data_IF_903950860918
#
_entry.id   IF_903950860918
#
_cell.length_a   1.000
_cell.length_b   1.000
_cell.length_c   1.000
_cell.angle_alpha   90.00
_cell.angle_beta   90.00
_cell.angle_gamma   90.00
#
_symmetry.space_group_name_H-M   'P 1'
#
loop_
_entity.id
_entity.type
_entity.pdbx_description
1 polymer ?
#
# COMPACT_ATOMS: atom_id res chain seq x y z
N UNK A 1 -39.08 21.16 61.93
CA UNK A 1 -37.77 21.79 62.84
C UNK A 1 -36.96 20.28 63.25
N UNK A 2 -36.16 19.55 62.02
CA UNK A 2 -35.83 19.28 60.63
C UNK A 2 -35.05 19.71 59.90
N UNK A 3 -34.01 19.95 61.15
CA UNK A 3 -32.57 19.96 60.48
C UNK A 3 -31.22 19.73 60.88
N UNK A 4 -30.75 18.61 62.37
CA UNK A 4 -30.05 17.86 62.46
C UNK A 4 -29.71 16.84 62.62
N UNK A 5 -30.49 15.70 61.72
CA UNK A 5 -29.80 13.88 62.20
C UNK A 5 -29.46 14.04 60.89
N UNK A 6 -28.77 14.93 60.07
CA UNK A 6 -27.88 14.15 58.75
C UNK A 6 -26.33 14.28 58.84
N UNK A 7 -26.00 14.81 59.82
CA UNK A 7 -24.38 14.83 59.96
C UNK A 7 -23.38 14.02 60.82
N UNK A 8 -24.00 12.88 61.71
CA UNK A 8 -23.14 11.91 61.81
C UNK A 8 -23.09 10.61 61.16
N UNK A 9 -22.89 10.31 60.17
CA UNK A 9 -22.71 9.10 59.28
C UNK A 9 -21.60 9.57 58.48
N UNK A 10 -20.37 10.39 58.89
CA UNK A 10 -19.27 10.83 58.28
C UNK A 10 -18.26 10.29 58.99
N UNK A 11 -17.91 8.75 59.05
CA UNK A 11 -16.67 7.99 59.36
C UNK A 11 -17.12 6.77 59.03
N UNK A 12 -16.84 5.79 57.64
CA UNK A 12 -16.12 4.96 57.24
C UNK A 12 -17.03 4.40 55.82
N UNK A 13 -16.64 4.54 55.34
CA UNK A 13 -16.66 4.01 53.89
C UNK A 13 -15.48 4.64 52.18
N UNK A 14 -14.82 3.50 52.28
CA UNK A 14 -13.45 3.99 52.03
C UNK A 14 -13.20 4.73 50.26
N UNK A 15 -12.09 4.97 49.90
CA UNK A 15 -12.17 6.08 49.13
C UNK A 15 -12.68 5.35 47.70
N UNK A 16 -12.50 5.97 46.83
CA UNK A 16 -13.42 5.22 45.08
C UNK A 16 -12.02 4.58 44.69
N UNK A 17 -13.06 3.52 44.22
CA UNK A 17 -12.00 2.53 43.70
C UNK A 17 -11.02 3.33 42.73
N UNK A 18 -9.97 2.83 42.69
CA UNK A 18 -9.08 3.06 42.13
C UNK A 18 -9.36 2.36 40.61
N UNK A 19 -9.73 3.27 39.43
CA UNK A 19 -9.62 2.22 38.24
C UNK A 19 -8.58 1.18 38.30
N UNK A 20 -8.87 0.41 36.97
CA UNK A 20 -7.90 -0.81 37.19
C UNK A 20 -6.38 -0.21 36.56
N UNK A 21 -5.38 -0.13 37.30
CA UNK A 21 -4.12 0.54 36.58
C UNK A 21 -4.14 -0.27 35.34
N UNK A 22 -3.82 -0.04 34.19
CA UNK A 22 -3.83 -0.94 32.87
C UNK A 22 -2.54 -1.64 33.49
N UNK A 23 -2.56 -2.72 33.55
CA UNK A 23 -1.13 -3.25 33.96
C UNK A 23 0.02 -3.21 32.72
N UNK A 24 0.52 -2.12 32.32
CA UNK A 24 1.65 -2.23 31.51
C UNK A 24 3.01 -3.23 31.58
N UNK A 25 2.34 -3.95 31.74
CA UNK A 25 3.41 -5.50 31.61
C UNK A 25 4.24 -5.76 30.26
N UNK A 26 5.59 -4.81 30.09
CA UNK A 26 6.28 -4.96 29.63
C UNK A 26 6.92 -6.41 29.21
N UNK A 27 7.65 -7.03 28.56
CA UNK A 27 8.52 -8.31 27.96
C UNK A 27 9.00 -8.79 29.15
N UNK A 28 9.20 -8.04 30.64
CA UNK A 28 10.01 -8.51 32.29
C UNK A 28 8.51 -8.75 32.73
N UNK A 29 7.18 -8.89 32.38
CA UNK A 29 6.37 -9.77 32.84
C UNK A 29 5.45 -11.03 31.83
N UNK A 30 6.20 -11.88 31.58
CA UNK A 30 6.14 -13.31 31.17
C UNK A 30 4.82 -12.85 30.43
N UNK A 31 4.15 -11.78 29.75
CA UNK A 31 3.34 -12.00 28.52
C UNK A 31 4.12 -12.21 27.02
N UNK A 32 3.25 -12.77 26.25
CA UNK A 32 3.58 -13.26 25.34
C UNK A 32 3.64 -11.64 24.06
N UNK A 33 4.51 -10.93 23.64
CA UNK A 33 4.30 -9.99 23.04
C UNK A 33 4.18 -9.90 21.17
N UNK A 34 2.95 -11.17 20.81
CA UNK A 34 2.24 -11.40 20.08
C UNK A 34 1.12 -12.06 19.83
N UNK A 35 0.45 -11.53 21.04
CA UNK A 35 -0.97 -11.16 21.52
C UNK A 35 -1.49 -9.48 21.31
N UNK A 36 -2.59 -9.55 20.47
CA UNK A 36 -3.29 -8.31 20.08
C UNK A 36 -4.07 -7.75 21.44
N UNK A 37 -3.28 -6.75 22.06
CA UNK A 37 -4.33 -6.22 22.95
C UNK A 37 -4.69 -4.70 22.76
N UNK A 38 -6.05 -5.06 22.82
CA UNK A 38 -6.52 -3.90 22.28
C UNK A 38 -6.19 -2.32 22.91
N UNK A 39 -5.71 -2.64 24.34
CA UNK A 39 -5.49 -1.26 24.39
C UNK A 39 -3.91 -0.78 23.77
N UNK A 40 -3.28 -1.70 23.21
CA UNK A 40 -2.27 -1.46 22.83
C UNK A 40 -1.21 -1.30 21.57
N UNK A 41 -2.18 -0.94 20.76
CA UNK A 41 -2.05 -1.13 18.80
C UNK A 41 -0.75 -0.79 18.36
N UNK A 42 0.34 0.08 19.63
CA UNK A 42 1.24 0.90 18.76
C UNK A 42 2.75 -0.05 19.08
N UNK A 43 2.71 -1.08 20.59
CA UNK A 43 3.88 -1.94 20.30
C UNK A 43 3.47 -3.02 19.11
N UNK A 44 2.30 -3.11 19.11
CA UNK A 44 2.20 -4.32 17.69
C UNK A 44 3.06 -4.25 16.50
N UNK A 45 2.55 -2.97 16.35
CA UNK A 45 2.82 -1.72 14.97
C UNK A 45 4.35 -1.69 14.96
N UNK A 46 4.88 -1.21 16.08
CA UNK A 46 6.49 -0.98 15.84
C UNK A 46 7.54 -2.46 16.07
N UNK A 47 6.94 -3.67 16.37
CA UNK A 47 7.24 -4.95 16.43
C UNK A 47 7.39 -5.35 14.54
N UNK A 48 5.91 -5.48 14.36
CA UNK A 48 6.00 -5.06 12.76
C UNK A 48 6.89 -4.39 11.80
N UNK A 49 6.73 -2.69 12.04
CA UNK A 49 7.32 -1.81 11.74
C UNK A 49 9.24 -2.06 11.13
N UNK A 50 9.72 -2.49 12.42
CA UNK A 50 11.13 -3.37 12.79
C UNK A 50 11.09 -4.36 12.31
N UNK A 51 10.28 -5.12 11.96
CA UNK A 51 11.14 -7.11 11.73
C UNK A 51 11.06 -6.34 10.07
N UNK A 52 9.74 -5.84 9.06
CA UNK A 52 9.87 -4.99 8.39
C UNK A 52 11.15 -4.33 7.31
N UNK A 53 11.33 -3.72 8.23
CA UNK A 53 12.74 -2.81 8.16
C UNK A 53 14.12 -3.54 8.08
N UNK A 54 14.04 -4.27 9.32
CA UNK A 54 15.13 -5.38 9.01
C UNK A 54 15.00 -6.39 8.11
N UNK A 55 14.29 -6.91 7.60
CA UNK A 55 13.83 -8.19 6.66
C UNK A 55 14.36 -7.33 5.06
N UNK A 56 13.73 -6.04 4.59
CA UNK A 56 14.29 -5.27 4.12
C UNK A 56 15.52 -5.31 3.75
N UNK A 57 16.23 -4.79 4.54
CA UNK A 57 17.56 -3.98 4.47
C UNK A 57 18.36 -5.48 4.73
N UNK A 58 17.99 -6.72 5.25
CA UNK A 58 18.92 -7.63 4.91
C UNK A 58 18.93 -7.99 3.58
N UNK A 59 17.75 -8.05 2.81
CA UNK A 59 17.55 -8.90 1.44
C UNK A 59 17.95 -7.68 0.62
N UNK A 60 17.83 -5.92 1.03
CA UNK A 60 18.85 -5.11 0.32
C UNK A 60 20.15 -5.31 0.32
N UNK A 61 20.73 -6.17 1.34
CA UNK A 61 22.39 -6.24 1.24
C UNK A 61 22.81 -7.16 0.27
N UNK A 62 22.38 -8.42 -0.17
CA UNK A 62 22.78 -8.55 -1.33
C UNK A 62 22.21 -8.05 -2.62
N UNK A 63 21.22 -7.43 -2.67
CA UNK A 63 20.43 -7.20 -4.34
C UNK A 63 21.55 -6.31 -4.43
N UNK A 64 22.09 -4.94 -3.61
CA UNK A 64 22.86 -4.30 -3.99
C UNK A 64 23.97 -4.31 -4.53
N UNK A 65 25.07 -5.40 -4.03
CA UNK A 65 25.30 -6.41 -4.83
C UNK A 65 25.49 -6.56 -6.25
N UNK A 66 24.46 -6.84 -7.20
CA UNK A 66 23.83 -6.95 -7.97
C UNK A 66 23.59 -5.73 -9.08
N UNK A 67 23.20 -4.72 -7.87
CA UNK A 67 22.77 -3.26 -8.87
C UNK A 67 21.85 -3.23 -8.76
N UNK A 68 20.86 -3.79 -8.03
CA UNK A 68 19.74 -3.29 -7.73
C UNK A 68 19.03 -2.13 -6.93
N UNK A 69 18.06 -1.18 -7.86
CA UNK A 69 17.46 -0.79 -6.96
C UNK A 69 17.25 -0.59 -5.51
N UNK A 70 17.08 -0.35 -4.33
CA UNK A 70 16.56 -0.39 -3.10
C UNK A 70 15.07 -0.75 -3.07
N UNK A 71 14.30 -0.28 -3.97
CA UNK A 71 12.95 -0.37 -4.16
C UNK A 71 12.60 -1.90 -4.08
N UNK A 72 13.27 -2.29 -5.06
CA UNK A 72 13.18 -3.56 -5.56
C UNK A 72 13.29 -4.58 -4.27
N UNK A 73 14.19 -4.23 -3.41
CA UNK A 73 14.46 -5.08 -1.93
C UNK A 73 13.18 -5.47 -1.36
N UNK A 74 12.90 -4.07 -1.28
CA UNK A 74 11.81 -3.72 -0.46
C UNK A 74 10.29 -4.35 -1.20
N UNK A 75 9.88 -4.38 -2.13
CA UNK A 75 9.13 -5.16 -2.90
C UNK A 75 8.91 -6.74 -2.82
N UNK A 76 10.03 -7.27 -2.89
CA UNK A 76 10.73 -8.63 -2.54
C UNK A 76 9.69 -9.05 -1.19
N UNK A 77 10.53 -8.08 -0.30
CA UNK A 77 10.81 -8.28 1.11
C UNK A 77 9.26 -8.44 1.45
N UNK A 78 8.52 -7.31 0.89
CA UNK A 78 6.70 -7.45 1.48
C UNK A 78 6.19 -8.27 0.82
N UNK A 79 7.01 -9.01 -0.36
CA UNK A 79 6.45 -10.19 -0.98
C UNK A 79 6.31 -12.19 0.01
N UNK A 80 7.86 -11.65 0.46
CA UNK A 80 8.32 -12.81 1.52
C UNK A 80 7.44 -12.48 2.77
N UNK A 81 7.23 -11.45 2.98
CA UNK A 81 6.96 -11.07 4.62
C UNK A 81 5.13 -11.49 4.15
N UNK A 82 4.46 -10.95 3.17
CA UNK A 82 3.03 -11.10 3.06
C UNK A 82 2.75 -12.89 2.73
N UNK A 83 1.13 -12.98 2.43
CA UNK A 83 0.76 -14.22 2.37
C UNK A 83 1.34 -15.52 1.22
N UNK A 84 1.94 -14.53 0.15
CA UNK A 84 2.59 -15.63 -0.57
C UNK A 84 3.55 -16.16 -0.38
N UNK A 85 4.68 -15.98 0.69
CA UNK A 85 5.56 -16.85 1.73
C UNK A 85 5.56 -17.05 3.12
N UNK A 86 5.05 -16.54 3.57
CA UNK A 86 5.55 -16.98 5.00
C UNK A 86 3.72 -17.09 5.62
N UNK A 87 2.49 -16.50 4.88
CA UNK A 87 1.41 -16.87 5.22
C UNK A 87 1.31 -18.13 4.81
N UNK A 88 2.08 -19.39 4.09
CA UNK A 88 2.36 -20.22 3.92
C UNK A 88 2.71 -21.14 5.58
N UNK A 89 2.81 -20.84 6.20
CA UNK A 89 3.58 -21.10 8.25
C UNK A 89 2.67 -20.79 8.89
N UNK A 90 1.52 -22.51 9.22
CA UNK A 90 0.50 -21.75 10.32
C UNK A 90 0.77 -21.12 11.37
N UNK A 91 0.22 -20.40 12.19
CA UNK A 91 0.60 -19.26 12.71
C UNK A 91 1.54 -18.21 12.98
N UNK A 92 2.21 -17.76 11.84
CA UNK A 92 3.10 -16.81 11.45
C UNK A 92 1.97 -15.73 11.41
N UNK A 93 1.25 -15.96 10.51
CA UNK A 93 0.40 -14.70 9.89
C UNK A 93 -0.99 -14.39 10.82
N UNK A 94 -1.20 -15.23 12.16
CA UNK A 94 -1.94 -14.70 12.90
C UNK A 94 -1.49 -14.00 14.31
N UNK A 95 0.01 -14.32 14.40
CA UNK A 95 0.79 -14.00 15.89
C UNK A 95 1.56 -12.34 15.20
N UNK A 96 1.81 -12.06 13.56
CA UNK A 96 2.52 -11.02 13.37
C UNK A 96 1.85 -10.11 12.49
N UNK A 97 0.79 -10.29 11.54
CA UNK A 97 -0.58 -9.92 11.25
C UNK A 97 -1.55 -9.89 11.73
N UNK A 98 -2.16 -10.06 12.86
CA UNK A 98 -3.71 -10.14 12.70
C UNK A 98 -4.04 -9.16 11.78
N UNK A 99 -5.52 -9.38 11.62
CA UNK A 99 -6.54 -8.65 10.50
C UNK A 99 -6.84 -7.31 10.97
N UNK A 100 -6.75 -7.09 12.48
CA UNK A 100 -7.18 -5.47 12.73
C UNK A 100 -6.15 -4.73 13.20
N UNK A 101 -4.55 -5.15 12.34
CA UNK A 101 -3.49 -4.43 12.76
C UNK A 101 -3.29 -3.56 10.68
N UNK A 102 -4.19 -4.20 9.84
CA UNK A 102 -3.96 -4.03 8.53
C UNK A 102 -4.41 -2.95 8.54
N UNK A 103 -5.51 -2.56 8.62
CA UNK A 103 -6.16 -0.98 8.68
C UNK A 103 -4.64 0.32 9.13
N UNK A 104 -4.26 -0.08 10.00
CA UNK A 104 -3.37 1.01 10.98
C UNK A 104 -1.81 0.57 9.68
N UNK A 105 -1.27 -0.13 9.91
CA UNK A 105 -0.45 -0.34 8.63
C UNK A 105 -0.65 0.42 7.29
N UNK A 106 -1.94 0.11 6.38
CA UNK A 106 -2.02 0.64 5.59
C UNK A 106 -2.66 2.27 5.45
N UNK A 107 -2.85 2.73 6.64
CA UNK A 107 -2.60 4.20 6.76
C UNK A 107 -1.74 4.86 6.87
N UNK A 108 -0.54 4.34 7.69
CA UNK A 108 0.16 4.72 7.80
C UNK A 108 1.37 4.35 6.40
N UNK A 109 1.23 3.29 5.74
CA UNK A 109 1.90 3.02 4.86
C UNK A 109 1.31 4.55 3.64
N UNK A 110 0.22 4.52 3.49
CA UNK A 110 -0.38 5.91 2.39
C UNK A 110 0.19 7.01 2.76
N UNK A 111 0.21 7.03 3.83
CA UNK A 111 0.78 8.31 4.60
C UNK A 111 2.51 8.47 4.13
N UNK A 112 3.13 7.71 4.61
CA UNK A 112 4.40 7.13 3.68
C UNK A 112 4.74 7.81 2.59
N UNK A 113 3.80 7.25 1.16
CA UNK A 113 3.48 7.47 0.55
C UNK A 113 3.66 8.62 -0.29
N UNK A 114 2.14 9.39 0.61
CA UNK A 114 2.29 11.02 0.07
C UNK A 114 3.03 11.87 0.50
N UNK A 115 3.94 11.54 1.75
CA UNK A 115 5.38 11.96 2.09
C UNK A 115 6.51 12.06 1.11
N UNK A 116 6.56 10.49 0.33
CA UNK A 116 7.47 10.14 -0.22
C UNK A 116 7.27 10.89 -1.35
N UNK A 117 5.92 10.81 -2.53
CA UNK A 117 5.52 11.64 -3.60
C UNK A 117 5.46 13.41 -3.52
N UNK A 118 5.42 13.79 -2.28
CA UNK A 118 5.70 15.36 -2.01
C UNK A 118 7.19 15.64 -2.32
N UNK A 119 8.17 14.28 -1.31
CA UNK A 119 9.60 14.91 -1.11
C UNK A 119 9.68 14.74 -2.89
N UNK A 120 9.60 14.18 -3.87
CA UNK A 120 10.15 13.82 -4.36
C UNK A 120 9.51 15.33 -5.30
N UNK A 121 8.66 15.37 -5.14
CA UNK A 121 8.04 16.92 -6.01
C UNK A 121 8.45 18.19 -5.34
N UNK A 122 9.30 17.95 -4.33
CA UNK A 122 10.13 19.15 -3.98
C UNK A 122 11.41 19.01 -4.66
N UNK A 123 11.64 17.64 -5.02
CA UNK A 123 13.26 17.54 -5.76
C UNK A 123 13.28 18.02 -7.12
N UNK A 124 11.95 17.38 -7.83
CA UNK A 124 11.79 17.18 -8.91
C UNK A 124 11.48 19.03 -9.60
N UNK A 125 12.69 19.45 -10.44
CA UNK A 125 12.12 20.81 -11.20
C UNK A 125 10.88 20.63 -11.77
N UNK A 126 9.68 21.10 -12.01
CA UNK A 126 8.73 21.60 -12.81
C UNK A 126 8.72 22.14 -14.29
N UNK A 127 9.55 23.09 -13.95
CA UNK A 127 9.57 24.02 -15.06
C UNK A 127 10.49 22.93 -16.00
N UNK A 128 11.56 22.27 -15.92
CA UNK A 128 11.73 21.30 -16.73
C UNK A 128 10.51 20.51 -17.36
N UNK A 129 10.15 19.98 -16.24
CA UNK A 129 9.18 18.81 -16.50
C UNK A 129 8.12 19.06 -17.61
N UNK A 130 7.63 20.91 -17.26
CA UNK A 130 6.36 21.03 -18.48
C UNK A 130 7.22 21.72 -19.49
N UNK A 131 8.29 21.81 -20.11
CA UNK A 131 9.03 22.37 -21.12
C UNK A 131 8.93 21.08 -22.39
N UNK A 132 8.73 19.89 -21.36
CA UNK A 132 9.06 18.85 -22.51
C UNK A 132 8.05 17.84 -22.30
N UNK A 133 6.77 18.56 -22.24
CA UNK A 133 5.42 18.14 -21.77
C UNK A 133 5.03 17.60 -23.26
N UNK A 134 5.05 17.89 -24.52
CA UNK A 134 4.64 17.40 -25.97
C UNK A 134 5.28 16.25 -26.35
N UNK A 135 7.10 15.80 -25.73
CA UNK A 135 7.75 14.71 -26.22
C UNK A 135 6.98 13.84 -25.15
N UNK A 136 7.21 14.05 -23.80
CA UNK A 136 6.32 13.44 -22.86
C UNK A 136 5.40 12.76 -22.97
N UNK A 137 4.00 13.17 -23.48
CA UNK A 137 2.83 13.47 -24.12
C UNK A 137 2.63 12.01 -25.02
N UNK A 138 3.65 12.04 -26.14
CA UNK A 138 3.47 11.36 -27.26
C UNK A 138 4.33 10.34 -26.92
N UNK A 139 5.05 9.78 -25.90
CA UNK A 139 5.52 8.66 -25.07
C UNK A 139 5.01 7.86 -24.24
N UNK A 140 3.99 8.61 -23.64
CA UNK A 140 3.09 8.58 -22.80
C UNK A 140 2.20 7.55 -23.56
N UNK A 141 1.59 8.27 -24.14
CA UNK A 141 0.26 7.44 -25.28
C UNK A 141 0.80 6.45 -26.07
N UNK A 142 2.16 6.33 -26.62
CA UNK A 142 2.76 5.22 -27.15
C UNK A 142 2.76 4.00 -25.92
N UNK A 143 3.35 4.55 -24.80
CA UNK A 143 3.26 3.47 -23.51
C UNK A 143 2.43 3.16 -22.94
N UNK A 144 1.00 3.71 -23.40
CA UNK A 144 -0.15 3.30 -22.80
C UNK A 144 -0.81 1.81 -24.02
N UNK A 145 -0.52 2.92 -25.13
CA UNK A 145 -1.39 2.07 -26.09
C UNK A 145 -0.84 0.81 -26.47
N UNK A 146 0.43 0.53 -26.57
CA UNK A 146 1.07 -0.91 -26.64
C UNK A 146 0.32 -1.71 -25.78
N UNK A 147 0.86 -1.92 -24.29
CA UNK A 147 0.95 -2.76 -23.20
C UNK A 147 -1.29 -2.62 -22.99
N UNK A 148 -1.70 -1.79 -23.54
CA UNK A 148 -3.38 -1.59 -23.85
C UNK A 148 -3.62 -3.19 -25.05
N UNK A 149 -2.68 -2.45 -25.86
CA UNK A 149 -3.32 -3.91 -27.10
C UNK A 149 -2.96 -4.85 -27.11
N UNK A 150 -1.71 -5.05 -26.34
CA UNK A 150 -1.62 -6.72 -25.65
C UNK A 150 -2.42 -7.37 -24.79
N UNK A 151 -2.83 -6.22 -23.73
CA UNK A 151 -3.71 -6.63 -22.86
C UNK A 151 -5.02 -6.99 -23.77
N UNK A 152 -5.55 -6.19 -24.14
CA UNK A 152 -6.76 -6.62 -25.10
C UNK A 152 -6.58 -8.22 -25.69
N UNK A 153 -5.40 -8.42 -26.44
CA UNK A 153 -5.15 -9.57 -27.05
C UNK A 153 -5.15 -10.44 -26.41
N UNK A 154 -4.67 -10.41 -25.18
CA UNK A 154 -4.57 -11.21 -23.92
C UNK A 154 -6.11 -11.84 -23.46
N UNK A 155 -7.08 -10.93 -23.24
CA UNK A 155 -8.27 -10.78 -22.95
C UNK A 155 -9.04 -11.77 -23.49
N UNK A 156 -8.71 -11.16 -25.24
CA UNK A 156 -9.43 -12.29 -26.04
C UNK A 156 -9.08 -13.72 -25.86
N UNK A 157 -7.63 -14.13 -25.91
CA UNK A 157 -7.21 -15.25 -26.20
C UNK A 157 -7.39 -16.13 -24.69
N UNK A 158 -7.37 -15.11 -23.43
CA UNK A 158 -8.42 -15.94 -22.38
C UNK A 158 -10.00 -16.00 -22.58
N UNK A 159 -10.78 -15.02 -23.20
CA UNK A 159 -12.14 -15.39 -23.25
C UNK A 159 -12.56 -16.47 -23.97
N UNK A 160 -11.76 -16.42 -25.01
CA UNK A 160 -11.87 -17.96 -26.10
C UNK A 160 -11.45 -18.75 -25.41
N UNK A 161 -10.19 -18.73 -24.55
CA UNK A 161 -9.88 -20.44 -23.89
C UNK A 161 -10.96 -21.00 -22.39
N UNK A 162 -11.50 -20.12 -22.08
CA UNK A 162 -12.08 -20.40 -20.65
C UNK A 162 -13.55 -20.04 -20.40
N UNK A 163 -14.08 -19.67 -21.82
CA UNK A 163 -15.67 -19.09 -21.64
C UNK A 163 -16.78 -20.36 -21.30
N UNK A 164 -16.19 -21.76 -21.73
CA UNK A 164 -16.99 -22.74 -21.18
C UNK A 164 -17.07 -23.70 -20.03
N UNK A 165 -16.08 -22.82 -18.94
CA UNK A 165 -16.12 -23.45 -17.73
C UNK A 165 -17.29 -23.22 -16.94
N UNK A 166 -18.02 -24.49 -15.72
CA UNK A 166 -19.71 -24.18 -15.84
C UNK A 166 -19.58 -23.15 -14.45
N UNK A 167 -19.05 -22.06 -14.17
CA UNK A 167 -19.30 -21.07 -12.65
C UNK A 167 -18.85 -19.64 -13.19
N UNK A 168 -18.62 -19.27 -14.28
CA UNK A 168 -18.42 -18.04 -14.22
C UNK A 168 -20.22 -17.11 -14.72
N UNK A 169 -20.17 -15.96 -13.88
CA UNK A 169 -20.83 -15.08 -13.57
C UNK A 169 -20.72 -14.60 -15.70
N UNK A 170 -21.43 -14.44 -16.08
CA UNK A 170 -21.37 -13.73 -17.79
C UNK A 170 -21.20 -12.47 -17.63
N UNK A 171 -19.77 -11.68 -18.15
CA UNK A 171 -19.50 -10.40 -18.09
C UNK A 171 -19.72 -10.28 -19.34
N UNK A 172 -19.85 -8.92 -19.65
CA UNK A 172 -19.70 -8.28 -21.31
C UNK A 172 -18.58 -8.12 -21.26
N UNK A 173 -17.77 -8.98 -22.47
CA UNK A 173 -17.10 -9.12 -23.34
C UNK A 173 -16.33 -7.70 -23.38
N UNK A 174 -16.71 -6.81 -23.84
CA UNK A 174 -15.92 -5.13 -23.67
C UNK A 174 -15.66 -4.55 -22.31
N UNK A 175 -16.38 -5.09 -21.54
CA UNK A 175 -16.20 -4.97 -19.46
C UNK A 175 -14.71 -5.52 -19.21
N UNK A 176 -14.92 -6.75 -19.66
CA UNK A 176 -13.93 -7.41 -19.14
C UNK A 176 -12.29 -6.92 -20.09
N UNK A 177 -12.49 -7.24 -21.53
CA UNK A 177 -11.56 -6.82 -22.41
C UNK A 177 -10.95 -5.27 -21.96
N UNK A 178 -11.46 -4.34 -21.38
CA UNK A 178 -11.26 -2.72 -21.37
C UNK A 178 -10.65 -3.10 -19.67
N UNK A 179 -11.09 -4.23 -19.02
CA UNK A 179 -10.66 -4.46 -17.15
C UNK A 179 -9.51 -5.12 -17.71
N UNK A 180 -8.85 -5.55 -17.73
CA UNK A 180 -7.87 -6.42 -18.36
C UNK A 180 -6.65 -5.51 -19.19
N UNK A 181 -7.12 -4.62 -20.25
CA UNK A 181 -6.52 -3.80 -21.09
C UNK A 181 -5.71 -2.99 -20.15
N UNK A 182 -6.95 -2.17 -19.46
CA UNK A 182 -6.22 -1.28 -18.45
C UNK A 182 -5.47 -1.64 -17.51
N UNK A 183 -6.07 -2.78 -16.87
CA UNK A 183 -4.99 -3.54 -15.58
C UNK A 183 -3.42 -3.14 -16.43
N UNK A 184 -3.25 -3.93 -17.55
CA UNK A 184 -2.13 -4.16 -18.23
C UNK A 184 -1.50 -3.08 -18.77
N UNK A 185 -1.73 -1.72 -18.85
CA UNK A 185 -1.57 -0.64 -19.22
C UNK A 185 -1.07 0.30 -18.25
N UNK A 186 -1.64 0.49 -16.86
CA UNK A 186 -1.36 1.20 -16.18
C UNK A 186 0.11 0.60 -15.34
N UNK A 187 0.96 1.93 -15.27
CA UNK A 187 2.46 2.07 -14.25
C UNK A 187 1.98 2.40 -12.82
N UNK A 188 2.93 2.00 -12.32
CA UNK A 188 3.28 2.83 -10.41
C UNK A 188 3.78 3.78 -10.48
N UNK A 189 3.30 5.00 -10.55
CA UNK A 189 3.90 6.40 -10.73
C UNK A 189 5.18 6.32 -9.57
N UNK A 190 4.89 5.60 -8.46
CA UNK A 190 5.92 5.87 -7.24
C UNK A 190 7.00 5.39 -7.30
N UNK A 191 7.23 4.07 -8.09
CA UNK A 191 7.84 3.42 -7.71
C UNK A 191 8.88 3.74 -9.13
N UNK A 192 8.46 3.87 -10.07
CA UNK A 192 9.18 4.52 -11.11
C UNK A 192 9.91 5.91 -10.74
N UNK A 193 9.58 6.99 -10.20
CA UNK A 193 10.01 8.20 -9.41
C UNK A 193 11.66 7.80 -8.34
N UNK A 194 10.55 6.74 -7.89
CA UNK A 194 11.92 6.11 -6.79
C UNK A 194 12.84 5.30 -7.58
N UNK A 195 12.87 4.71 -8.75
CA UNK A 195 13.79 4.14 -9.34
C UNK A 195 14.57 5.06 -9.99
N UNK A 196 14.27 6.27 -10.61
CA UNK A 196 14.96 7.28 -11.38
C UNK A 196 15.63 8.24 -10.19
N UNK A 197 15.18 8.56 -8.76
CA UNK A 197 16.08 9.21 -8.15
C UNK A 197 17.35 8.36 -7.63
N UNK A 198 17.16 7.27 -7.16
CA UNK A 198 18.04 6.03 -7.02
C UNK A 198 19.16 5.88 -7.72
N UNK A 199 18.73 5.67 -8.68
CA UNK A 199 19.75 6.06 -10.18
C UNK A 199 20.37 7.34 -10.56
N UNK A 200 20.09 8.38 -9.66
CA UNK A 200 20.73 9.31 -9.80
C UNK A 200 19.98 10.11 -11.38
N UNK A 201 18.95 10.09 -12.26
CA UNK A 201 18.24 10.56 -13.51
C UNK A 201 17.57 11.18 -13.45
N UNK A 202 16.79 11.67 -12.20
CA UNK A 202 16.01 12.70 -12.25
C UNK A 202 16.48 14.02 -13.27
N UNK A 203 17.38 14.40 -13.13
CA UNK A 203 18.13 15.88 -13.79
C UNK A 203 18.43 15.66 -14.89
N UNK A 204 18.58 14.22 -15.60
CA UNK A 204 18.50 13.95 -16.87
C UNK A 204 17.37 14.16 -17.96
N UNK A 205 17.52 14.29 -19.22
CA UNK A 205 16.49 14.49 -19.96
C UNK A 205 15.95 13.55 -20.16
N UNK A 206 16.23 12.55 -20.13
CA UNK A 206 15.62 11.17 -20.19
C UNK A 206 14.78 11.08 -18.62
N UNK A 207 15.05 11.31 -17.63
CA UNK A 207 14.56 10.97 -16.49
C UNK A 207 13.13 12.16 -16.29
N UNK A 208 13.34 13.17 -17.27
CA UNK A 208 12.25 14.18 -16.92
C UNK A 208 11.12 14.13 -18.14
N UNK A 209 11.68 13.41 -19.09
CA UNK A 209 10.61 12.65 -20.01
C UNK A 209 9.74 11.39 -19.52
N UNK A 210 10.46 10.86 -19.09
CA UNK A 210 9.70 9.26 -18.53
C UNK A 210 9.19 9.91 -17.18
N UNK A 211 9.59 11.05 -15.97
CA UNK A 211 8.76 11.64 -15.08
C UNK A 211 7.60 12.54 -15.59
N UNK A 212 7.55 12.80 -16.88
CA UNK A 212 6.41 13.62 -17.19
C UNK A 212 5.59 12.66 -17.82
N UNK A 213 6.04 11.47 -18.62
CA UNK A 213 4.92 10.79 -19.01
C UNK A 213 4.28 10.04 -18.01
N UNK A 214 5.19 9.77 -17.06
CA UNK A 214 4.78 8.53 -16.19
C UNK A 214 3.46 9.17 -14.68
N UNK A 215 3.75 10.48 -15.37
CA UNK A 215 2.76 11.67 -14.55
C UNK A 215 1.45 11.78 -15.32
N UNK A 216 1.31 11.84 -16.60
CA UNK A 216 0.49 12.03 -17.62
C UNK A 216 -0.04 10.38 -17.50
N UNK A 217 0.30 9.35 -17.31
CA UNK A 217 -0.11 8.32 -17.45
C UNK A 217 -0.98 7.78 -15.88
N UNK A 218 -0.29 8.02 -14.82
CA UNK A 218 -0.74 7.61 -13.74
C UNK A 218 -2.28 8.71 -13.60
N UNK A 219 -2.12 9.95 -14.13
CA UNK A 219 -3.70 10.71 -13.90
C UNK A 219 -4.82 9.90 -15.20
N UNK A 220 -4.12 9.70 -16.05
CA UNK A 220 -4.85 9.26 -17.39
C UNK A 220 -5.68 7.86 -16.91
N UNK A 221 -4.77 7.20 -16.01
CA UNK A 221 -4.80 5.16 -15.95
C UNK A 221 -5.50 5.39 -14.75
N UNK A 222 -5.99 6.88 -13.56
CA UNK A 222 -7.13 6.83 -12.37
C UNK A 222 -8.03 7.62 -13.04
N UNK A 223 -7.93 8.01 -14.49
CA UNK A 223 -9.86 8.09 -14.61
C UNK A 223 -10.20 7.49 -15.42
N UNK A 224 -8.94 6.51 -16.46
CA UNK A 224 -9.83 5.26 -17.02
C UNK A 224 -10.14 4.78 -15.97
N UNK A 225 -9.87 3.83 -15.02
CA UNK A 225 -9.82 3.17 -14.07
C UNK A 225 -11.10 3.24 -13.52
N UNK A 226 -11.38 4.75 -12.86
CA UNK A 226 -12.69 5.44 -12.81
C UNK A 226 -13.83 5.02 -13.64
N UNK A 227 -13.77 5.34 -15.01
CA UNK A 227 -14.77 5.13 -15.76
C UNK A 227 -14.61 3.59 -15.75
N UNK A 228 -14.10 3.11 -15.62
CA UNK A 228 -14.45 1.78 -16.23
C UNK A 228 -15.35 1.00 -15.02
N UNK A 229 -14.81 1.52 -14.16
CA UNK A 229 -15.85 1.14 -12.43
C UNK A 229 -16.90 2.05 -12.36
N UNK A 230 -16.86 2.85 -13.05
CA UNK A 230 -18.51 3.56 -12.94
C UNK A 230 -18.90 3.20 -13.70
N UNK A 231 -18.89 2.41 -15.13
CA UNK A 231 -19.76 1.88 -16.05
C UNK A 231 -19.74 0.41 -15.48
N UNK A 232 -19.02 -0.75 -14.51
CA UNK A 232 -19.98 -1.89 -14.11
C UNK A 232 -20.98 -1.17 -12.64
N UNK A 233 -20.95 -0.21 -11.81
CA UNK A 233 -21.61 -0.18 -11.09
C UNK A 233 -22.68 0.43 -11.29
N UNK A 234 -23.08 0.97 -12.62
CA UNK A 234 -24.16 1.38 -12.98
C UNK A 234 -24.39 0.54 -14.08
N UNK A 235 -24.57 -0.56 -14.31
CA UNK A 235 -25.04 -2.18 -14.96
C UNK A 235 -25.34 -2.99 -13.61
N UNK A 236 -24.93 -2.46 -12.66
CA UNK A 236 -25.85 -3.23 -11.36
C UNK A 236 -26.91 -2.83 -10.54
#
# INVERSE_FOLDING_TARGET
MSSVSSIVSAASSAAPSAAPVHEQGGVIDGLNPSKYDPSNPIILFIIQASLIIIVCHLLHWPLAMIRQPRVIAEVIGGIILGPSVLGRIPGFQAALFPEASIPNLNNVANLGLILYLFLIGLETDVRFLVSNWRIATSVAVAGLALPFGIGCALAYGVYHAFHDEPGLKSIEFSIYMLFIGIAVAITAFPVLCRILTELKLLDTSVGIVTLSAGVANDVVGKFLRLAALFQHVALL
#
